data_IF_759082518650
#
_entry.id   IF_759082518650
#
_cell.length_a   1.000
_cell.length_b   1.000
_cell.length_c   1.000
_cell.angle_alpha   90.00
_cell.angle_beta   90.00
_cell.angle_gamma   90.00
#
_symmetry.space_group_name_H-M   'P 1'
#
loop_
_entity.id
_entity.type
_entity.pdbx_description
1 polymer ?
#
# COMPACT_ATOMS: atom_id res chain seq x y z
N UNK A 1 -4.12 22.10 18.40
CA UNK A 1 -2.86 21.34 19.09
C UNK A 1 -2.45 19.91 18.61
N UNK A 2 -2.08 19.34 17.64
CA UNK A 2 -1.73 17.52 17.64
C UNK A 2 -0.88 17.48 18.72
N UNK A 3 -0.72 16.99 19.62
CA UNK A 3 0.17 16.30 20.52
C UNK A 3 0.45 14.39 19.65
N UNK A 4 0.21 13.93 18.79
CA UNK A 4 0.37 12.52 18.39
C UNK A 4 0.47 12.55 17.26
N UNK A 5 0.50 11.62 16.16
CA UNK A 5 0.22 11.64 14.92
C UNK A 5 -1.07 10.95 14.30
N UNK A 6 -2.14 11.07 14.94
CA UNK A 6 -3.32 9.98 14.57
C UNK A 6 -4.17 11.40 13.75
N UNK A 7 -4.79 11.24 12.64
CA UNK A 7 -5.65 12.17 11.45
C UNK A 7 -4.79 13.10 11.28
N UNK A 8 -3.57 12.98 11.13
CA UNK A 8 -2.66 14.26 10.92
C UNK A 8 -2.25 14.20 9.27
N UNK A 9 -2.90 14.45 8.51
CA UNK A 9 -2.71 14.62 7.32
C UNK A 9 -3.17 15.96 7.54
N UNK A 10 -4.77 16.65 7.91
CA UNK A 10 -5.18 17.59 7.81
C UNK A 10 -5.35 18.84 9.32
N UNK A 11 -5.18 19.65 9.21
CA UNK A 11 -4.89 20.67 9.90
C UNK A 11 -6.80 21.31 10.41
N UNK A 12 -7.63 21.01 10.75
CA UNK A 12 -8.76 21.31 11.20
C UNK A 12 -9.09 22.35 10.90
N UNK A 13 -10.32 22.89 9.47
CA UNK A 13 -10.74 23.60 8.88
C UNK A 13 -10.73 25.18 9.43
N UNK A 14 -10.87 24.41 11.31
CA UNK A 14 -10.97 26.36 11.90
C UNK A 14 -9.58 25.87 12.82
N UNK A 15 -8.25 25.67 12.47
CA UNK A 15 -6.93 25.31 13.14
C UNK A 15 -6.49 26.39 12.15
N UNK A 16 -5.35 27.19 12.53
CA UNK A 16 -4.97 27.77 12.18
C UNK A 16 -3.30 27.29 11.77
N UNK A 17 -2.72 26.59 12.94
CA UNK A 17 -1.84 25.83 12.68
C UNK A 17 -1.85 24.20 13.72
N UNK A 18 -0.92 23.51 13.42
CA UNK A 18 -0.20 22.07 14.01
C UNK A 18 1.11 22.05 14.82
N UNK A 19 1.06 21.74 16.10
CA UNK A 19 2.34 21.82 16.86
C UNK A 19 2.31 20.26 17.06
N UNK A 20 3.36 19.86 16.84
CA UNK A 20 3.88 18.32 17.03
C UNK A 20 5.19 18.18 17.59
N UNK A 21 4.96 16.64 18.34
CA UNK A 21 6.47 16.46 18.96
C UNK A 21 7.21 15.97 17.82
N UNK A 22 8.66 16.62 18.01
CA UNK A 22 9.34 15.95 17.34
C UNK A 22 9.74 14.74 16.25
N UNK A 23 9.42 13.58 17.22
CA UNK A 23 9.32 12.50 16.76
C UNK A 23 8.26 12.20 15.93
N UNK A 24 7.53 13.07 15.69
CA UNK A 24 6.72 12.99 14.79
C UNK A 24 6.00 13.93 13.62
N UNK A 25 7.41 14.07 13.32
CA UNK A 25 7.52 15.68 12.45
C UNK A 25 6.93 15.00 10.81
N UNK A 26 6.32 15.87 10.42
CA UNK A 26 5.27 15.73 9.19
C UNK A 26 4.87 16.81 8.68
N UNK A 27 5.80 17.39 8.36
CA UNK A 27 6.19 18.90 7.68
C UNK A 27 5.09 19.08 6.16
N UNK A 28 4.27 19.73 6.02
CA UNK A 28 3.38 19.91 4.95
C UNK A 28 3.46 18.75 4.38
N UNK A 29 2.03 18.42 4.67
CA UNK A 29 2.02 17.22 3.71
C UNK A 29 0.86 17.45 2.89
N UNK A 30 1.50 17.35 1.31
CA UNK A 30 0.45 17.20 0.49
C UNK A 30 -1.13 16.61 0.48
N UNK A 31 -1.79 17.27 0.47
CA UNK A 31 -3.97 16.78 1.16
C UNK A 31 -4.37 17.57 1.91
N UNK A 32 -2.82 17.89 3.16
CA UNK A 32 -3.81 18.76 4.21
C UNK A 32 -4.01 19.92 3.29
N UNK A 33 -5.53 20.14 3.18
CA UNK A 33 -6.68 20.92 2.54
C UNK A 33 -6.23 22.72 3.33
N UNK A 34 -5.36 23.30 2.64
CA UNK A 34 -5.48 24.88 3.50
C UNK A 34 -6.86 25.05 2.55
N UNK A 35 -7.17 26.33 3.66
CA UNK A 35 -8.37 27.58 2.91
C UNK A 35 -7.17 28.60 2.98
N UNK A 36 -7.59 29.54 2.16
CA UNK A 36 -7.19 30.70 2.15
C UNK A 36 -6.48 31.51 3.34
N UNK A 37 -7.14 31.09 4.58
CA UNK A 37 -7.20 31.22 5.85
C UNK A 37 -6.31 30.56 6.81
N UNK A 38 -5.97 29.96 6.41
CA UNK A 38 -5.29 28.33 7.31
C UNK A 38 -3.82 28.12 6.81
N UNK A 39 -3.23 28.59 7.92
CA UNK A 39 -1.49 28.01 7.79
C UNK A 39 -1.33 26.67 8.75
N UNK A 40 -0.95 25.50 8.00
CA UNK A 40 -0.08 24.43 8.47
C UNK A 40 1.13 24.92 8.75
N UNK A 41 1.62 24.79 9.90
CA UNK A 41 3.39 24.30 10.76
C UNK A 41 3.63 23.70 11.06
N UNK A 42 4.74 23.02 11.67
CA UNK A 42 5.71 21.96 12.17
C UNK A 42 5.86 22.80 13.35
N UNK A 43 6.28 22.50 14.72
CA UNK A 43 7.44 23.05 15.59
C UNK A 43 7.52 22.31 16.46
N UNK A 44 8.93 21.83 16.82
CA UNK A 44 9.45 21.34 17.62
C UNK A 44 9.46 21.34 18.76
N UNK A 45 8.41 20.52 19.79
CA UNK A 45 8.65 20.68 21.27
C UNK A 45 8.88 19.41 21.57
N UNK A 46 8.78 19.17 23.13
CA UNK A 46 8.70 18.28 24.24
C UNK A 46 7.21 18.04 24.35
N UNK A 47 6.84 17.27 24.99
CA UNK A 47 5.58 16.65 25.48
C UNK A 47 4.47 17.71 26.44
N UNK A 48 5.87 18.32 27.44
CA UNK A 48 4.90 19.06 28.32
C UNK A 48 5.40 20.46 27.89
N UNK A 49 5.80 21.15 26.74
CA UNK A 49 5.91 22.48 26.28
C UNK A 49 4.46 21.87 25.53
N UNK A 50 4.20 21.00 24.68
CA UNK A 50 2.92 20.68 24.01
C UNK A 50 1.70 21.24 24.99
N UNK A 51 1.78 20.43 26.39
CA UNK A 51 0.87 20.08 26.96
C UNK A 51 0.38 22.10 27.70
N UNK A 52 1.52 22.87 28.30
CA UNK A 52 1.57 23.91 28.67
C UNK A 52 1.12 25.09 27.62
N UNK A 53 1.06 24.60 26.44
CA UNK A 53 0.90 25.44 25.14
C UNK A 53 -0.95 25.37 25.39
N UNK A 54 -1.53 23.77 25.01
CA UNK A 54 -2.56 23.92 25.21
C UNK A 54 -3.35 24.15 26.68
N UNK A 55 -2.89 23.95 27.84
CA UNK A 55 -3.46 24.66 29.22
C UNK A 55 -3.84 26.37 28.99
N UNK A 56 -2.31 26.78 28.13
CA UNK A 56 -2.56 28.18 27.95
C UNK A 56 -3.56 28.71 26.46
N UNK A 57 -4.28 28.47 26.16
CA UNK A 57 -5.46 28.61 25.00
C UNK A 57 -4.39 28.67 23.72
N UNK A 58 -3.60 27.68 23.55
CA UNK A 58 -2.72 27.41 22.42
C UNK A 58 -2.00 29.02 22.07
N UNK A 59 -1.29 29.64 23.10
CA UNK A 59 -0.44 30.41 23.27
C UNK A 59 1.12 29.11 23.24
N UNK A 60 1.87 29.43 22.02
CA UNK A 60 3.43 29.07 22.42
C UNK A 60 3.96 28.88 23.95
N UNK A 61 3.83 28.02 24.90
CA UNK A 61 4.35 27.89 26.00
C UNK A 61 5.46 26.97 26.17
N UNK A 62 6.71 27.66 26.79
CA UNK A 62 7.63 26.73 27.49
C UNK A 62 6.82 25.62 28.93
N UNK A 63 7.54 24.56 28.67
CA UNK A 63 7.18 23.79 29.76
C UNK A 63 7.57 24.14 30.91
N UNK A 64 8.38 24.71 30.95
CA UNK A 64 8.79 25.25 32.32
C UNK A 64 8.57 27.21 32.75
N UNK A 65 7.72 27.62 32.08
CA UNK A 65 6.60 28.70 32.37
C UNK A 65 5.21 28.39 32.74
N UNK A 66 5.07 26.87 32.56
CA UNK A 66 3.95 26.78 33.41
C UNK A 66 3.49 26.54 34.52
N UNK A 67 2.34 27.30 35.45
CA UNK A 67 2.77 27.48 36.33
C UNK A 67 1.48 26.15 36.76
N UNK A 68 2.15 24.95 36.79
CA UNK A 68 1.03 23.70 37.46
C UNK A 68 2.32 23.02 38.26
N UNK A 69 1.11 22.40 39.51
CA UNK A 69 1.91 21.79 40.48
C UNK A 69 1.95 20.76 39.84
N UNK A 70 3.61 20.18 39.82
CA UNK A 70 4.00 18.97 39.02
C UNK A 70 3.83 18.15 40.45
N UNK A 71 3.15 16.90 39.89
CA UNK A 71 2.66 15.47 40.53
C UNK A 71 3.87 15.25 40.96
N UNK A 72 4.19 14.46 42.47
CA UNK A 72 4.66 13.46 42.92
C UNK A 72 5.35 12.34 41.35
N UNK A 73 6.37 12.32 40.65
CA UNK A 73 6.55 11.64 39.51
C UNK A 73 7.38 10.31 40.08
N UNK A 74 7.38 9.87 41.67
CA UNK A 74 7.84 8.44 42.06
C UNK A 74 6.98 7.68 41.18
N UNK A 75 7.81 7.30 40.14
CA UNK A 75 7.55 6.17 39.19
C UNK A 75 7.82 4.55 40.16
N UNK A 76 6.72 3.58 40.51
CA UNK A 76 6.50 2.91 41.05
C UNK A 76 6.46 1.41 40.10
N UNK A 77 7.21 1.21 39.76
CA UNK A 77 7.23 -0.10 38.42
C UNK A 77 6.11 -1.30 39.25
N UNK A 78 4.89 -1.49 38.64
CA UNK A 78 3.60 -2.50 39.09
C UNK A 78 4.22 -3.57 38.09
N UNK A 79 4.71 -4.72 38.31
CA UNK A 79 4.96 -5.77 37.94
C UNK A 79 4.11 -6.88 37.79
N UNK A 80 2.44 -6.27 38.09
CA UNK A 80 1.72 -7.44 38.09
C UNK A 80 0.66 -7.27 36.80
N UNK A 81 1.27 -5.94 36.25
CA UNK A 81 0.04 -5.76 34.98
C UNK A 81 0.71 -6.76 33.77
N UNK A 82 2.04 -6.88 33.73
CA UNK A 82 2.98 -7.85 33.05
C UNK A 82 2.40 -9.58 33.41
N UNK A 83 2.71 -9.97 34.76
CA UNK A 83 2.17 -10.84 35.27
C UNK A 83 0.92 -11.39 35.12
N UNK A 84 -0.22 -10.66 34.88
CA UNK A 84 -1.52 -11.16 34.97
C UNK A 84 -2.41 -10.87 33.30
N UNK A 85 -1.25 -10.52 32.40
CA UNK A 85 -1.31 -10.21 31.17
C UNK A 85 -0.59 -10.61 30.29
N UNK A 86 0.26 -10.71 30.47
CA UNK A 86 1.10 -11.42 29.29
C UNK A 86 2.04 -12.57 30.11
N UNK A 87 1.57 -13.49 29.04
CA UNK A 87 1.92 -15.21 29.34
C UNK A 87 3.81 -14.95 29.21
N UNK A 88 4.11 -14.71 30.01
CA UNK A 88 5.84 -15.65 30.06
C UNK A 88 6.40 -16.77 29.60
N UNK A 89 6.05 -17.33 28.44
CA UNK A 89 6.77 -18.28 27.80
C UNK A 89 8.30 -18.46 27.65
N UNK A 90 9.58 -17.67 28.38
CA UNK A 90 10.39 -18.20 27.96
C UNK A 90 11.10 -19.10 28.16
N UNK A 91 11.92 -19.92 28.18
CA UNK A 91 12.51 -21.09 28.55
C UNK A 91 11.49 -21.89 28.31
N UNK A 92 10.25 -21.66 28.36
CA UNK A 92 9.63 -22.45 28.81
C UNK A 92 8.26 -23.33 27.18
N UNK A 93 9.36 -23.56 26.08
CA UNK A 93 8.68 -23.27 24.85
C UNK A 93 7.77 -24.99 25.23
N UNK A 94 6.50 -25.16 24.57
CA UNK A 94 5.64 -26.35 24.39
C UNK A 94 5.16 -26.62 22.70
N UNK A 95 5.66 -27.60 22.64
CA UNK A 95 5.23 -27.85 21.07
C UNK A 95 4.26 -28.32 20.43
N UNK A 96 3.77 -28.83 21.77
CA UNK A 96 1.89 -28.93 21.75
C UNK A 96 1.22 -28.26 22.06
N UNK A 97 1.38 -26.85 22.62
CA UNK A 97 0.22 -25.74 22.20
C UNK A 97 -0.02 -25.27 21.16
N UNK A 98 -1.37 -25.32 20.42
CA UNK A 98 -2.13 -25.03 19.72
C UNK A 98 -2.56 -23.41 19.60
N UNK A 99 -2.10 -23.01 18.56
CA UNK A 99 -2.47 -21.54 18.84
C UNK A 99 -3.67 -21.36 17.92
N UNK A 100 -4.81 -20.32 19.11
CA UNK A 100 -6.52 -20.43 18.59
C UNK A 100 -6.45 -19.32 18.22
N UNK A 101 -6.33 -18.31 17.10
CA UNK A 101 -6.50 -17.15 16.50
C UNK A 101 -8.04 -16.45 17.57
N UNK A 102 -8.03 -15.48 17.35
CA UNK A 102 -9.39 -14.41 18.05
C UNK A 102 -10.12 -14.31 16.54
N UNK A 103 -11.45 -14.47 16.73
CA UNK A 103 -12.64 -14.16 15.56
C UNK A 103 -12.62 -13.06 14.65
N UNK A 104 -11.61 -12.24 14.70
CA UNK A 104 -11.03 -10.85 13.75
C UNK A 104 -10.04 -11.46 13.09
N UNK A 105 -9.00 -12.36 13.46
CA UNK A 105 -7.74 -12.62 13.18
C UNK A 105 -7.99 -13.76 11.93
N UNK A 106 -7.26 -13.18 10.69
CA UNK A 106 -7.28 -14.18 9.48
C UNK A 106 -5.88 -14.27 9.02
N UNK A 107 -5.72 -15.79 8.60
CA UNK A 107 -4.14 -15.36 7.84
C UNK A 107 -3.91 -14.80 6.85
N UNK A 108 -2.93 -14.53 5.92
CA UNK A 108 -2.51 -13.83 4.61
C UNK A 108 -3.03 -15.16 3.69
N UNK A 109 -3.92 -14.42 2.75
CA UNK A 109 -4.10 -15.47 1.27
C UNK A 109 -2.85 -15.64 0.83
N UNK A 110 -2.80 -16.81 0.18
CA UNK A 110 -1.67 -17.21 -0.84
C UNK A 110 -1.27 -16.20 -1.78
N UNK A 111 -0.18 -16.28 -2.26
CA UNK A 111 0.79 -15.40 -3.33
C UNK A 111 1.21 -15.92 -4.24
N UNK A 112 1.06 -16.10 -5.19
CA UNK A 112 1.11 -16.55 -6.92
C UNK A 112 2.59 -15.88 -6.64
N UNK A 113 3.74 -16.86 -7.28
CA UNK A 113 4.99 -16.37 -7.83
C UNK A 113 4.61 -15.37 -9.09
N UNK A 114 5.26 -15.18 -9.52
CA UNK A 114 5.19 -13.68 -10.90
C UNK A 114 5.08 -14.67 -12.01
N UNK A 115 3.82 -14.98 -12.98
CA UNK A 115 4.24 -15.63 -14.04
C UNK A 115 5.54 -14.68 -15.19
N UNK A 116 5.22 -15.56 -15.94
CA UNK A 116 6.51 -15.83 -17.40
C UNK A 116 5.97 -13.73 -18.08
N UNK A 117 4.36 -14.06 -18.45
CA UNK A 117 3.78 -12.74 -18.79
C UNK A 117 2.55 -11.84 -17.89
N UNK A 118 2.62 -11.57 -17.90
CA UNK A 118 1.61 -10.27 -16.91
C UNK A 118 0.27 -9.85 -18.31
N UNK A 119 -1.18 -9.90 -17.85
CA UNK A 119 -2.36 -9.16 -18.09
C UNK A 119 -2.74 -8.38 -17.24
N UNK A 120 -2.54 -6.82 -17.35
CA UNK A 120 -3.03 -6.40 -16.53
C UNK A 120 -4.23 -5.42 -16.91
N UNK A 121 -5.44 -5.92 -15.76
CA UNK A 121 -6.15 -5.23 -16.30
C UNK A 121 -6.62 -3.58 -15.45
N UNK A 122 -6.36 -2.48 -16.02
CA UNK A 122 -6.66 -0.77 -15.25
C UNK A 122 -7.72 -0.78 -14.80
N UNK A 123 -7.92 -1.08 -13.16
CA UNK A 123 -9.18 -1.14 -12.44
C UNK A 123 -9.06 0.45 -11.69
N UNK A 124 -8.27 1.23 -11.91
CA UNK A 124 -8.30 2.57 -11.54
C UNK A 124 -7.14 3.87 -12.16
N UNK A 125 -7.59 4.74 -12.52
CA UNK A 125 -6.88 5.78 -13.32
C UNK A 125 -7.60 7.16 -12.23
N UNK A 126 -6.50 7.67 -11.29
CA UNK A 126 -6.33 8.91 -10.22
C UNK A 126 -5.11 10.43 -11.03
N UNK A 127 -6.00 10.82 -11.80
CA UNK A 127 -5.06 11.72 -12.13
C UNK A 127 -5.05 12.86 -11.12
N UNK A 128 -5.40 13.00 -9.65
CA UNK A 128 -4.84 13.74 -9.08
C UNK A 128 -3.96 13.78 -8.91
N UNK A 129 -2.84 15.11 -8.25
CA UNK A 129 -1.58 15.68 -8.08
C UNK A 129 -1.12 14.85 -7.28
N UNK A 130 -1.53 14.44 -6.69
CA UNK A 130 -1.11 13.70 -5.46
C UNK A 130 -2.33 12.40 -4.82
N UNK A 131 -1.88 11.36 -4.60
CA UNK A 131 -2.47 10.47 -4.09
C UNK A 131 -2.40 9.65 -2.78
N UNK A 132 -3.04 10.20 -1.58
CA UNK A 132 -2.11 9.87 -0.10
C UNK A 132 -3.02 8.57 0.01
N UNK A 133 -1.83 8.14 1.04
CA UNK A 133 -2.20 6.28 1.91
C UNK A 133 -3.60 6.36 1.90
N UNK A 134 -4.20 7.49 2.79
CA UNK A 134 -5.36 7.17 3.54
C UNK A 134 -6.56 7.24 2.49
N UNK A 135 -6.26 7.45 1.24
CA UNK A 135 -7.42 7.36 -0.19
C UNK A 135 -7.21 6.14 -0.84
N UNK A 136 -6.10 5.53 -0.57
CA UNK A 136 -5.31 4.19 -1.06
C UNK A 136 -5.78 3.13 -0.19
N UNK A 137 -6.11 3.74 1.17
CA UNK A 137 -7.08 2.55 2.34
C UNK A 137 -6.97 3.91 3.59
N UNK A 138 -8.29 3.93 4.11
CA UNK A 138 -8.38 4.33 5.08
C UNK A 138 -8.56 4.03 6.25
N UNK A 139 -7.08 3.82 6.43
CA UNK A 139 -6.67 3.05 7.71
C UNK A 139 -6.90 3.04 9.27
N UNK A 140 -7.49 4.41 9.80
CA UNK A 140 -8.16 5.64 10.80
C UNK A 140 -9.33 4.10 10.82
N UNK A 141 -10.47 4.37 9.84
CA UNK A 141 -11.57 4.04 9.88
C UNK A 141 -11.55 2.50 9.86
N UNK A 142 -10.63 1.28 9.34
CA UNK A 142 -10.78 0.50 9.03
C UNK A 142 -9.68 -0.16 10.45
N UNK A 143 -9.33 0.41 11.25
CA UNK A 143 -8.16 0.15 12.27
C UNK A 143 -8.69 -1.32 12.85
N UNK A 144 -10.01 -1.28 13.25
CA UNK A 144 -10.39 -2.94 13.74
C UNK A 144 -10.06 -4.27 12.83
N UNK A 145 -10.09 -4.29 11.38
CA UNK A 145 -10.09 -4.96 10.47
C UNK A 145 -8.15 -5.45 10.44
N UNK A 146 -7.24 -4.66 11.17
CA UNK A 146 -6.03 -4.87 10.68
C UNK A 146 -5.60 -6.05 11.03
N UNK A 147 -6.28 -7.06 11.67
CA UNK A 147 -5.59 -8.52 11.72
C UNK A 147 -6.22 -9.57 10.66
N UNK A 148 -6.94 -8.54 9.95
CA UNK A 148 -8.02 -9.23 8.64
C UNK A 148 -7.41 -8.56 7.27
N UNK A 149 -6.45 -9.17 6.80
CA UNK A 149 -6.39 -8.74 5.79
C UNK A 149 -7.59 -8.55 4.68
N UNK A 150 -8.52 -9.88 4.77
CA UNK A 150 -9.13 -10.26 3.28
C UNK A 150 -10.30 -8.82 3.42
N UNK A 151 -10.68 -8.88 5.11
CA UNK A 151 -11.48 -7.53 5.33
C UNK A 151 -11.53 -6.62 4.94
N UNK A 152 -10.02 -6.22 5.46
CA UNK A 152 -9.40 -4.84 5.40
C UNK A 152 -9.36 -4.21 3.81
N UNK A 153 -8.91 -5.31 2.77
CA UNK A 153 -8.66 -5.32 1.41
C UNK A 153 -10.02 -4.86 0.95
N UNK A 154 -11.17 -4.86 1.02
CA UNK A 154 -12.36 -4.51 0.77
C UNK A 154 -12.82 -2.46 0.82
N UNK A 155 -11.83 -2.24 1.55
CA UNK A 155 -12.09 -0.76 2.00
C UNK A 155 -10.74 -0.20 0.99
N UNK A 156 -10.22 -0.77 -0.04
CA UNK A 156 -8.62 -0.46 -0.63
C UNK A 156 -9.77 1.02 -1.74
N UNK A 157 -8.97 1.77 -2.01
CA UNK A 157 -9.79 3.17 -2.77
C UNK A 157 -11.32 3.29 -2.42
N UNK A 158 -12.00 2.83 -1.68
CA UNK A 158 -13.33 2.35 -1.71
C UNK A 158 -14.39 4.02 -1.65
N UNK A 159 -13.28 4.68 -0.91
CA UNK A 159 -13.89 6.74 -1.27
C UNK A 159 -13.42 7.54 -2.09
N UNK A 160 -12.43 6.88 -3.15
CA UNK A 160 -12.43 6.93 -4.15
C UNK A 160 -12.58 6.81 -5.99
N UNK A 161 -12.83 5.24 -5.53
CA UNK A 161 -12.90 4.27 -6.90
C UNK A 161 -14.54 3.28 -6.09
N UNK A 162 -15.24 4.21 -5.59
CA UNK A 162 -16.31 3.12 -5.19
C UNK A 162 -16.87 2.03 -6.16
N UNK A 163 -16.34 0.32 -5.42
CA UNK A 163 -16.50 -0.65 -6.24
C UNK A 163 -15.28 -1.32 -6.71
N UNK A 164 -14.07 -0.41 -5.86
CA UNK A 164 -12.55 -1.13 -6.85
C UNK A 164 -12.67 -2.65 -6.29
N UNK A 165 -12.69 -2.67 -4.79
CA UNK A 165 -12.59 -4.65 -4.85
C UNK A 165 -13.33 -5.19 -5.46
N UNK A 166 -14.77 -4.86 -6.16
CA UNK A 166 -15.33 -5.92 -6.83
C UNK A 166 -15.24 -6.01 -7.39
N UNK A 167 -14.64 -4.87 -8.30
CA UNK A 167 -14.01 -5.15 -9.96
C UNK A 167 -12.63 -6.07 -10.04
N UNK A 168 -11.92 -5.99 -8.77
CA UNK A 168 -10.34 -6.57 -8.11
C UNK A 168 -10.80 -7.86 -7.84
N UNK A 169 -11.76 -8.37 -7.27
CA UNK A 169 -12.30 -9.64 -6.72
C UNK A 169 -13.03 -10.56 -8.07
N UNK A 170 -13.44 -9.81 -9.70
CA UNK A 170 -14.04 -10.72 -10.66
C UNK A 170 -12.62 -10.60 -11.19
N UNK A 171 -11.61 -9.70 -11.38
CA UNK A 171 -10.41 -10.55 -12.27
C UNK A 171 -9.36 -11.09 -11.30
N UNK A 172 -9.87 -11.55 -9.72
CA UNK A 172 -8.97 -12.30 -9.27
C UNK A 172 -9.69 -13.60 -9.55
N UNK A 173 -11.19 -13.78 -9.31
CA UNK A 173 -11.98 -14.90 -9.77
C UNK A 173 -11.49 -15.81 -11.09
N UNK A 174 -11.07 -14.50 -12.43
CA UNK A 174 -10.96 -14.84 -13.39
C UNK A 174 -9.41 -15.73 -14.24
N UNK A 175 -8.06 -15.35 -13.24
CA UNK A 175 -7.50 -15.61 -12.83
C UNK A 175 -6.95 -16.65 -12.12
N UNK A 176 -7.99 -16.85 -10.77
CA UNK A 176 -8.11 -18.55 -10.56
C UNK A 176 -8.99 -19.73 -11.57
N UNK A 177 -9.87 -19.12 -12.53
CA UNK A 177 -10.16 -20.03 -13.31
C UNK A 177 -9.05 -20.70 -14.35
N UNK A 178 -8.22 -19.19 -14.88
CA UNK A 178 -7.15 -19.49 -15.39
C UNK A 178 -6.13 -20.21 -14.99
N UNK A 179 -5.56 -20.62 -13.71
CA UNK A 179 -4.99 -21.35 -13.33
C UNK A 179 -5.82 -22.67 -13.03
N UNK A 180 -6.81 -22.89 -12.96
CA UNK A 180 -7.82 -24.42 -13.08
C UNK A 180 -7.77 -24.78 -14.51
N UNK A 181 -7.42 -24.29 -15.38
CA UNK A 181 -7.14 -24.51 -16.96
C UNK A 181 -8.27 -24.30 -17.74
N UNK A 182 -9.18 -23.50 -16.99
CA UNK A 182 -10.69 -23.01 -17.16
C UNK A 182 -10.79 -21.25 -17.63
N UNK A 183 -9.69 -20.61 -18.65
CA UNK A 183 -9.66 -19.83 -18.90
C UNK A 183 -11.48 -19.17 -19.12
N UNK A 184 -11.79 -18.04 -18.71
CA UNK A 184 -13.03 -17.57 -19.31
C UNK A 184 -12.80 -16.96 -20.94
N UNK A 185 -14.48 -17.31 -21.28
CA UNK A 185 -13.98 -16.78 -23.08
C UNK A 185 -13.84 -15.27 -23.21
N UNK A 186 -13.79 -14.46 -22.45
CA UNK A 186 -13.86 -13.10 -22.51
C UNK A 186 -11.99 -12.75 -22.03
N UNK A 187 -11.63 -13.46 -21.46
CA UNK A 187 -9.85 -13.09 -21.23
C UNK A 187 -9.42 -14.39 -22.46
N UNK A 188 -9.46 -15.33 -23.03
CA UNK A 188 -9.59 -15.58 -24.38
C UNK A 188 -9.69 -14.61 -25.53
N UNK A 189 -10.40 -14.07 -25.67
CA UNK A 189 -10.83 -12.83 -26.34
C UNK A 189 -9.84 -11.95 -26.62
N UNK A 190 -9.67 -10.97 -25.04
CA UNK A 190 -8.07 -10.46 -24.90
C UNK A 190 -6.93 -10.83 -25.30
N UNK A 191 -6.60 -11.92 -24.95
CA UNK A 191 -5.37 -12.68 -24.68
C UNK A 191 -5.16 -12.45 -26.45
N UNK A 192 -6.75 -13.29 -27.27
CA UNK A 192 -5.96 -13.50 -28.67
C UNK A 192 -5.81 -11.70 -29.68
N UNK A 193 -5.75 -10.82 -29.01
CA UNK A 193 -5.12 -9.38 -29.67
C UNK A 193 -3.70 -9.90 -29.17
N UNK A 194 -3.39 -10.48 -28.34
CA UNK A 194 -1.65 -10.08 -27.92
C UNK A 194 -0.73 -12.03 -28.72
N UNK A 195 -1.32 -12.42 -29.40
CA UNK A 195 -0.90 -13.96 -29.66
C UNK A 195 -1.87 -14.78 -29.53
N UNK A 196 -1.47 -15.97 -29.70
CA UNK A 196 -2.25 -17.54 -29.39
C UNK A 196 -2.40 -17.78 -28.01
N UNK A 197 -4.07 -17.47 -27.65
CA UNK A 197 -4.73 -17.13 -27.04
C UNK A 197 -4.30 -18.41 -25.76
N UNK A 198 -4.67 -19.88 -26.59
CA UNK A 198 -4.42 -20.86 -25.66
C UNK A 198 -2.76 -20.93 -24.96
N UNK A 199 -1.74 -20.54 -25.80
CA UNK A 199 -0.30 -20.55 -25.04
C UNK A 199 -0.51 -19.59 -24.14
N UNK A 200 -0.98 -18.01 -24.38
CA UNK A 200 -1.23 -17.55 -23.65
C UNK A 200 -1.41 -17.87 -22.36
N UNK A 201 -2.61 -17.90 -22.27
CA UNK A 201 -3.70 -18.75 -20.82
C UNK A 201 -2.43 -19.39 -19.93
N UNK A 202 -1.81 -20.06 -20.64
CA UNK A 202 -0.91 -20.94 -19.90
C UNK A 202 0.66 -20.25 -19.03
N UNK A 203 0.51 -19.29 -19.86
CA UNK A 203 2.15 -18.95 -19.35
C UNK A 203 2.15 -17.27 -18.57
N UNK A 204 0.89 -16.57 -18.68
CA UNK A 204 0.27 -15.36 -18.44
C UNK A 204 -0.90 -15.09 -17.35
N UNK A 205 0.35 -14.56 -16.30
CA UNK A 205 -0.25 -14.32 -14.79
C UNK A 205 -1.54 -12.96 -14.85
N UNK A 206 -2.78 -13.08 -14.78
CA UNK A 206 -3.86 -12.18 -14.73
C UNK A 206 -3.77 -11.03 -13.42
N UNK A 207 -3.74 -10.09 -13.50
CA UNK A 207 -4.00 -9.14 -12.19
C UNK A 207 -4.77 -7.83 -12.64
N UNK A 208 -4.91 -6.82 -11.53
CA UNK A 208 -5.58 -5.54 -11.60
C UNK A 208 -3.92 -4.71 -11.37
N UNK A 209 -4.12 -3.42 -12.02
CA UNK A 209 -3.44 -2.35 -12.32
C UNK A 209 -4.11 -1.24 -11.33
N UNK A 210 -3.53 -0.42 -10.71
CA UNK A 210 -3.64 1.12 -10.86
C UNK A 210 -2.71 1.85 -11.16
N UNK A 211 -3.07 2.83 -11.25
CA UNK A 211 -2.52 4.39 -12.20
C UNK A 211 -2.72 5.55 -11.28
N UNK A 212 -1.84 6.01 -10.63
CA UNK A 212 -2.02 7.27 -9.83
C UNK A 212 -0.91 8.20 -10.18
N UNK A 213 -0.89 9.49 -11.00
CA UNK A 213 0.28 10.23 -10.78
C UNK A 213 1.44 10.10 -9.73
N UNK A 214 0.62 10.45 -8.65
CA UNK A 214 1.86 10.41 -7.60
C UNK A 214 1.36 9.99 -6.24
N UNK A 215 1.67 8.13 -6.45
CA UNK A 215 0.21 7.81 -5.02
C UNK A 215 1.73 7.50 -4.10
N UNK A 216 1.14 7.11 -2.66
CA UNK A 216 1.39 7.00 -1.35
C UNK A 216 2.38 7.72 -0.82
N UNK A 217 1.91 9.15 -0.98
CA UNK A 217 2.08 10.41 0.40
C UNK A 217 1.19 9.85 1.95
N UNK A 218 1.81 9.40 3.15
CA UNK A 218 1.65 9.27 3.91
C UNK A 218 1.94 8.18 5.20
N UNK A 219 1.09 7.22 5.78
CA UNK A 219 1.53 6.49 6.53
C UNK A 219 1.58 5.33 6.88
N UNK A 220 0.25 5.25 6.29
CA UNK A 220 -0.34 4.08 6.04
C UNK A 220 0.50 2.77 4.79
N UNK A 221 1.07 3.20 4.18
CA UNK A 221 2.03 2.92 3.47
C UNK A 221 1.93 1.22 2.95
N UNK A 222 2.31 0.43 3.60
CA UNK A 222 2.42 -1.23 4.09
C UNK A 222 0.83 -1.59 3.69
N UNK A 223 -0.11 -0.71 4.21
CA UNK A 223 -1.51 -1.48 4.17
C UNK A 223 -2.48 -1.14 2.79
N UNK A 224 -1.29 0.15 2.40
CA UNK A 224 -1.97 0.32 0.98
C UNK A 224 -1.20 -0.10 0.06
N UNK A 225 -0.25 -1.00 0.21
CA UNK A 225 0.40 -1.82 -0.55
C UNK A 225 -0.23 -3.38 -0.68
N UNK A 226 -0.39 -3.81 0.33
CA UNK A 226 -0.86 -5.09 1.23
C UNK A 226 -2.35 -5.30 0.69
N UNK A 227 -3.14 -4.46 1.03
CA UNK A 227 -4.81 -4.33 0.33
C UNK A 227 -4.79 -4.23 -1.20
N UNK A 228 -4.01 -3.80 -1.76
CA UNK A 228 -4.24 -4.00 -3.53
C UNK A 228 -3.54 -5.47 -3.77
N UNK A 229 -2.35 -5.89 -2.99
CA UNK A 229 -1.86 -7.68 -3.13
C UNK A 229 -3.18 -8.53 -2.78
N UNK A 230 -3.44 -8.09 -1.99
CA UNK A 230 -4.65 -9.61 -1.28
C UNK A 230 -6.07 -9.12 -2.91
N UNK A 231 -6.54 -8.18 -3.18
CA UNK A 231 -7.17 -8.11 -4.12
C UNK A 231 -6.50 -8.59 -5.75
N UNK A 232 -5.43 -9.15 -5.47
CA UNK A 232 -5.02 -9.73 -6.74
C UNK A 232 -4.20 -9.03 -8.17
N UNK A 233 -3.87 -7.70 -7.06
CA UNK A 233 -3.06 -6.44 -7.73
C UNK A 233 -1.54 -6.82 -7.93
N UNK A 234 -1.51 -6.57 -9.38
CA UNK A 234 -0.07 -6.86 -9.40
C UNK A 234 1.05 -5.55 -9.98
N UNK A 235 0.20 -4.83 -10.88
CA UNK A 235 1.09 -3.49 -10.85
C UNK A 235 0.70 -2.29 -10.15
N UNK A 236 1.28 -1.15 -9.79
CA UNK A 236 1.23 0.17 -10.37
C UNK A 236 2.05 0.68 -10.77
N UNK A 237 0.91 1.63 -11.77
CA UNK A 237 1.51 2.49 -12.92
C UNK A 237 1.44 3.90 -12.12
N UNK A 238 2.94 4.58 -12.40
CA UNK A 238 3.05 6.38 -11.56
C UNK A 238 3.88 7.33 -12.30
N UNK A 239 3.74 8.15 -12.55
CA UNK A 239 4.39 9.44 -13.30
C UNK A 239 5.56 9.45 -11.95
N UNK A 240 5.44 9.26 -10.82
CA UNK A 240 6.41 9.66 -10.02
C UNK A 240 5.77 8.81 -8.28
N UNK A 241 6.56 8.26 -7.45
CA UNK A 241 6.48 7.75 -6.50
C UNK A 241 6.31 8.79 -5.38
N UNK A 242 5.31 9.18 -4.38
CA UNK A 242 5.21 10.15 -3.42
C UNK A 242 6.44 9.82 -2.32
N UNK A 243 6.90 8.69 -1.89
CA UNK A 243 7.99 8.01 -1.35
C UNK A 243 8.19 6.98 -1.60
N UNK A 244 9.69 6.55 -1.68
CA UNK A 244 10.33 5.30 -1.87
C UNK A 244 10.02 4.72 -0.69
N UNK A 245 9.15 4.97 0.01
CA UNK A 245 8.60 3.24 1.31
C UNK A 245 7.48 3.42 1.00
N UNK A 246 6.66 3.52 -0.18
CA UNK A 246 5.37 3.08 -0.39
C UNK A 246 6.29 2.27 -1.91
N UNK A 247 6.85 2.80 -2.39
CA UNK A 247 7.53 2.14 -3.90
C UNK A 247 7.89 0.61 -3.18
N UNK A 248 8.97 0.48 -2.07
CA UNK A 248 9.63 -0.36 -1.24
C UNK A 248 8.39 -1.30 -0.86
N UNK A 249 6.99 -1.10 -0.35
CA UNK A 249 6.20 -1.63 0.00
C UNK A 249 5.79 -2.27 -1.35
N UNK A 250 5.14 -1.85 -2.37
CA UNK A 250 4.93 -2.51 -3.05
C UNK A 250 5.52 -3.88 -3.72
N UNK A 251 7.11 -3.42 -3.86
CA UNK A 251 7.97 -4.47 -4.23
C UNK A 251 7.90 -6.07 -3.13
N UNK A 252 7.60 -5.19 -1.69
CA UNK A 252 8.04 -6.56 -0.86
C UNK A 252 6.01 -6.87 -0.65
N UNK A 253 5.25 -6.42 -1.47
CA UNK A 253 3.99 -7.24 -1.82
C UNK A 253 3.45 -7.87 -3.07
N UNK A 254 5.21 -8.12 -3.91
CA UNK A 254 5.01 -8.15 -4.91
C UNK A 254 4.18 -7.72 -6.50
N UNK A 255 4.03 -6.13 -6.04
CA UNK A 255 3.70 -5.83 -6.99
C UNK A 255 4.40 -4.74 -7.94
N UNK A 256 4.40 -4.96 -9.08
CA UNK A 256 5.41 -4.25 -10.27
C UNK A 256 5.20 -2.96 -9.90
N UNK A 257 6.19 -2.01 -9.55
CA UNK A 257 6.48 -0.74 -9.23
C UNK A 257 6.78 -0.07 -10.74
N UNK A 258 5.82 0.23 -11.39
CA UNK A 258 6.33 0.83 -12.64
C UNK A 258 6.05 2.67 -12.84
N UNK A 259 6.93 3.20 -13.41
CA UNK A 259 6.97 4.50 -13.67
C UNK A 259 6.32 4.65 -15.19
N UNK A 260 5.80 5.85 -15.40
CA UNK A 260 5.92 6.44 -16.79
C UNK A 260 7.19 6.77 -17.43
N UNK A 261 7.77 7.17 -18.88
CA UNK A 261 8.57 7.70 -19.35
C UNK A 261 8.80 9.15 -18.53
N UNK A 262 9.72 9.53 -18.70
CA UNK A 262 9.99 11.37 -17.97
C UNK A 262 8.90 12.32 -19.04
N UNK A 263 7.87 12.79 -18.51
CA UNK A 263 7.29 13.86 -19.60
C UNK A 263 6.06 13.01 -20.26
N UNK A 264 5.88 11.66 -19.83
CA UNK A 264 5.12 10.88 -20.25
C UNK A 264 3.67 10.85 -19.79
N UNK A 265 2.31 10.35 -20.24
CA UNK A 265 1.52 10.65 -20.21
C UNK A 265 0.71 9.07 -19.94
N UNK A 266 -0.40 8.29 -19.27
CA UNK A 266 -0.87 7.51 -19.45
C UNK A 266 -2.00 7.51 -20.63
N UNK A 267 -1.60 6.73 -21.66
CA UNK A 267 -2.31 6.72 -22.73
C UNK A 267 -3.63 6.10 -22.88
N UNK A 268 -3.78 4.93 -22.01
CA UNK A 268 -5.10 4.78 -22.00
C UNK A 268 -5.77 4.52 -20.44
N UNK A 269 -7.19 4.12 -20.55
CA UNK A 269 -8.31 4.49 -19.48
C UNK A 269 -8.70 3.45 -18.64
N UNK A 270 -9.23 3.77 -17.78
CA UNK A 270 -10.02 2.65 -16.42
C UNK A 270 -10.32 1.09 -17.59
N UNK A 271 -10.64 0.05 -17.22
CA UNK A 271 -11.20 -1.24 -18.04
C UNK A 271 -9.85 -1.20 -19.23
N UNK A 272 -9.23 -0.68 -19.53
CA UNK A 272 -8.07 -1.37 -20.83
C UNK A 272 -7.22 -2.25 -20.90
N UNK A 273 -6.38 -3.17 -20.85
CA UNK A 273 -5.44 -4.03 -21.15
C UNK A 273 -4.43 -3.81 -20.82
N UNK A 274 -3.04 -4.21 -20.08
CA UNK A 274 -1.48 -3.91 -20.38
C UNK A 274 -1.30 -5.22 -20.18
N UNK A 275 -0.80 -5.92 -21.60
CA UNK A 275 0.30 -6.99 -21.98
C UNK A 275 1.55 -6.55 -21.74
N UNK A 276 2.33 -7.29 -20.66
CA UNK A 276 3.48 -7.11 -20.64
C UNK A 276 4.35 -8.73 -21.27
N UNK A 277 4.88 -9.01 -21.89
CA UNK A 277 5.46 -10.45 -22.75
C UNK A 277 6.67 -10.45 -21.62
N UNK A 278 7.19 -11.76 -21.68
CA UNK A 278 8.54 -11.84 -20.89
C UNK A 278 8.43 -11.27 -19.47
N UNK A 279 7.84 -10.18 -18.92
CA UNK A 279 8.27 -9.98 -17.51
C UNK A 279 9.17 -10.38 -16.44
N UNK A 280 8.70 -11.62 -16.39
CA UNK A 280 9.75 -12.91 -15.91
C UNK A 280 11.04 -12.41 -15.74
N UNK A 281 11.37 -12.62 -17.32
CA UNK A 281 13.05 -12.80 -17.21
C UNK A 281 13.46 -10.75 -17.89
N UNK A 282 12.69 -10.19 -17.70
CA UNK A 282 13.10 -8.99 -17.98
C UNK A 282 13.37 -8.58 -16.37
N UNK A 283 12.89 -8.78 -15.35
CA UNK A 283 12.99 -8.49 -13.97
C UNK A 283 13.91 -9.29 -13.17
N UNK A 284 14.42 -10.65 -13.92
CA UNK A 284 16.02 -11.39 -13.68
C UNK A 284 16.89 -10.69 -14.33
N UNK A 285 16.59 -10.48 -15.40
CA UNK A 285 17.85 -9.55 -16.00
C UNK A 285 18.07 -8.05 -16.06
N UNK A 286 17.37 -7.49 -14.58
CA UNK A 286 17.57 -5.84 -13.85
C UNK A 286 16.85 -4.98 -15.67
N UNK A 287 16.01 -5.01 -16.17
CA UNK A 287 15.66 -4.10 -17.58
C UNK A 287 15.05 -3.15 -16.91
N UNK A 288 15.50 -2.03 -17.51
CA UNK A 288 14.81 -1.17 -16.87
C UNK A 288 13.66 -0.20 -17.92
N UNK A 289 13.72 -0.32 -19.39
CA UNK A 289 12.49 -0.01 -20.08
C UNK A 289 11.79 -1.43 -20.42
N UNK A 290 10.86 -1.67 -19.83
CA UNK A 290 9.78 -3.03 -20.00
C UNK A 290 8.70 -2.65 -21.14
N UNK A 291 9.14 -2.87 -22.51
CA UNK A 291 8.30 -2.68 -23.38
C UNK A 291 6.42 -3.78 -23.08
N UNK A 292 5.16 -2.89 -23.35
CA UNK A 292 4.16 -3.19 -23.15
C UNK A 292 3.07 -3.23 -24.03
N UNK A 293 2.32 -3.62 -24.06
CA UNK A 293 1.10 -3.47 -25.42
C UNK A 293 -0.14 -3.01 -24.48
N UNK A 294 -0.59 -2.30 -25.21
CA UNK A 294 -2.59 -2.35 -25.18
C UNK A 294 -3.12 -2.44 -25.54
N UNK A 295 -4.64 -3.10 -25.30
CA UNK A 295 -5.45 -3.11 -25.71
C UNK A 295 -7.04 -2.42 -25.19
N UNK A 296 -7.44 -1.59 -25.96
CA UNK A 296 -8.46 -0.41 -25.41
C UNK A 296 -9.59 -0.53 -25.28
N UNK A 297 -10.66 -0.27 -24.65
CA UNK A 297 -11.87 -1.28 -24.77
C UNK A 297 -12.81 -0.70 -26.31
N UNK A 298 -12.19 -0.02 -26.66
CA UNK A 298 -12.43 -0.30 -28.29
C UNK A 298 -12.22 -0.65 -29.29
N UNK A 299 -10.95 -2.00 -28.23
CA UNK A 299 -10.63 -2.96 -29.60
C UNK A 299 -8.96 -2.28 -30.36
N UNK A 300 -8.77 -1.42 -29.85
CA UNK A 300 -7.18 -0.09 -30.72
C UNK A 300 -6.47 -1.18 -29.74
N UNK A 301 -5.07 -1.26 -30.39
CA UNK A 301 -3.88 -1.65 -29.66
C UNK A 301 -2.62 -0.97 -30.20
N UNK A 302 -2.21 -0.91 -29.00
CA UNK A 302 -0.45 -0.44 -29.61
C UNK A 302 0.18 -0.32 -28.12
N UNK A 303 1.54 0.14 -28.72
CA UNK A 303 2.62 -0.51 -27.92
C UNK A 303 2.74 0.93 -27.03
N UNK A 304 3.66 0.45 -25.62
CA UNK A 304 4.10 1.15 -24.88
C UNK A 304 5.18 0.91 -24.01
N UNK A 305 5.79 1.93 -23.71
CA UNK A 305 7.44 1.90 -22.74
C UNK A 305 6.46 1.96 -21.24
N UNK A 306 7.28 0.87 -20.28
CA UNK A 306 7.23 1.46 -18.95
C UNK A 306 8.28 1.67 -18.59
N UNK A 307 8.79 1.93 -17.29
CA UNK A 307 9.97 1.99 -16.78
C UNK A 307 10.03 1.20 -15.49
N UNK A 308 10.91 0.70 -15.12
CA UNK A 308 11.40 -0.21 -13.97
C UNK A 308 12.34 0.28 -12.90
N UNK A 309 12.58 0.69 -12.26
CA UNK A 309 13.97 1.50 -11.99
C UNK A 309 14.60 0.44 -11.04
N UNK A 310 16.08 0.77 -11.06
CA UNK A 310 16.59 -0.05 -10.02
C UNK A 310 16.43 -0.74 -9.14
N UNK A 311 16.54 -2.19 -9.24
CA UNK A 311 16.25 -3.32 -8.35
C UNK A 311 17.21 -3.70 -7.91
N UNK A 312 17.72 -4.15 -6.52
CA UNK A 312 18.68 -4.97 -5.75
C UNK A 312 18.52 -6.81 -6.24
N UNK A 313 19.09 -7.34 -6.52
CA UNK A 313 18.97 -8.60 -6.46
C UNK A 313 17.62 -9.27 -5.34
N UNK A 314 18.10 -8.78 -4.45
CA UNK A 314 16.59 -9.38 -3.14
C UNK A 314 15.18 -9.06 -3.45
N UNK A 315 15.37 -7.51 -3.96
CA UNK A 315 14.00 -6.87 -5.07
C UNK A 315 13.38 -7.78 -6.00
N UNK A 316 14.14 -8.09 -6.72
CA UNK A 316 14.22 -8.78 -7.95
C UNK A 316 13.65 -10.20 -7.34
N UNK A 317 14.18 -11.04 -6.58
CA UNK A 317 14.11 -12.36 -6.14
C UNK A 317 12.57 -12.07 -5.31
N UNK A 318 12.16 -11.40 -4.55
CA UNK A 318 11.07 -10.88 -3.81
C UNK A 318 10.17 -11.02 -5.13
N UNK A 319 9.98 -9.75 -5.90
CA UNK A 319 9.22 -9.87 -6.70
C UNK A 319 8.92 -11.33 -7.81
N UNK A 320 9.64 -12.05 -8.24
CA UNK A 320 9.50 -13.02 -8.54
C UNK A 320 9.13 -14.44 -7.92
N UNK A 321 9.21 -14.08 -6.47
CA UNK A 321 8.45 -15.05 -5.68
C UNK A 321 7.13 -14.45 -5.17
N UNK A 322 6.85 -13.69 -5.78
CA UNK A 322 5.24 -12.85 -5.47
C UNK A 322 5.32 -12.16 -4.39
N UNK A 323 5.67 -12.17 -3.38
CA UNK A 323 6.06 -11.59 -1.73
C UNK A 323 6.95 -11.60 -1.35
N UNK A 324 7.55 -10.82 -0.58
CA UNK A 324 8.33 -10.80 1.05
C UNK A 324 8.28 -11.94 1.65
N UNK A 325 6.86 -12.95 1.79
CA UNK A 325 6.86 -13.57 2.50
C UNK A 325 7.14 -15.29 1.88
N UNK A 326 6.54 -15.44 0.77
CA UNK A 326 7.18 -16.25 -0.22
C UNK A 326 8.89 -16.66 -0.49
N UNK A 327 9.39 -15.34 -0.08
CA UNK A 327 10.76 -15.24 -0.30
C UNK A 327 11.43 -15.80 1.03
N UNK A 328 11.16 -15.38 2.07
CA UNK A 328 11.54 -15.38 3.19
C UNK A 328 11.39 -17.03 3.57
N UNK A 329 9.95 -17.62 3.31
CA UNK A 329 10.03 -19.25 3.29
C UNK A 329 10.76 -20.04 3.01
N UNK A 330 11.47 -19.77 1.49
CA UNK A 330 12.05 -20.58 0.84
C UNK A 330 13.17 -20.61 1.51
N UNK A 331 13.95 -19.43 2.01
CA UNK A 331 14.97 -19.61 3.08
C UNK A 331 15.05 -20.16 3.91
N UNK A 332 13.63 -20.37 5.06
CA UNK A 332 14.03 -20.98 5.68
C UNK A 332 13.73 -22.35 5.89
N UNK A 333 13.48 -23.37 4.48
CA UNK A 333 13.70 -24.51 3.74
C UNK A 333 15.21 -24.87 3.77
N UNK A 334 15.62 -24.23 3.33
CA UNK A 334 17.12 -24.54 3.09
C UNK A 334 18.14 -24.25 4.41
#
# INVERSE_FOLDING_TARGET
ICGSCSGYGDTPANQAFSIRHATRNFPNREGSKPNEKQYSSVALMDARSIAATAANGGRVTAGTDAAYTVPDMTYTFDRSVYEKRVFYGYGKADPSVEIVSGPNIVDWPEMEPLGENCLLKLSAVIRDKVTSTDELIPSGDTASYRSNPIRLADYTLCRRVPGFAGICREIQADEKRRMEGNTPEHLMNVLSHFGNAEELAGNTQYGSCLFAVKPGDGSAREQAASCQKVLGGLANICAEYATKRYRSNCINWGILPFVLPEGGDLPCGTGDYIFIPGIRDMIKENQREIPAKVLTGTGETFDMTLMMGNLTKAERDILLKGCLINYYKELSED
#
